data_IF_892498752178
#
_entry.id   IF_892498752178
#
_cell.length_a   1.000
_cell.length_b   1.000
_cell.length_c   1.000
_cell.angle_alpha   90.00
_cell.angle_beta   90.00
_cell.angle_gamma   90.00
#
_symmetry.space_group_name_H-M   'P 1'
#
loop_
_entity.id
_entity.type
_entity.pdbx_description
1 polymer ?
#
# COMPACT_ATOMS: atom_id res chain seq x y z
N UNK A 1 5.79 -23.25 -61.88
CA UNK A 1 6.79 -22.07 -61.46
C UNK A 1 5.59 -21.78 -59.80
N UNK A 2 6.42 -22.54 -58.68
CA UNK A 2 5.67 -22.41 -57.70
C UNK A 2 6.78 -20.83 -57.38
N UNK A 3 6.57 -19.65 -57.06
CA UNK A 3 7.06 -19.06 -56.07
C UNK A 3 6.78 -19.17 -54.74
N UNK A 4 7.70 -19.14 -53.72
CA UNK A 4 7.48 -19.42 -52.46
C UNK A 4 7.45 -17.66 -51.60
N UNK A 5 7.21 -17.22 -50.55
CA UNK A 5 7.10 -16.10 -50.30
C UNK A 5 8.69 -16.19 -49.29
N UNK A 6 9.33 -15.33 -49.02
CA UNK A 6 10.19 -14.74 -48.18
C UNK A 6 9.44 -14.70 -47.13
N UNK A 7 10.23 -14.86 -45.91
CA UNK A 7 10.09 -14.68 -44.60
C UNK A 7 9.68 -13.20 -44.10
N UNK A 8 8.89 -12.41 -43.46
CA UNK A 8 8.62 -11.06 -42.86
C UNK A 8 9.44 -11.26 -41.70
N UNK A 9 10.70 -10.49 -41.76
CA UNK A 9 11.47 -9.93 -41.08
C UNK A 9 10.28 -9.41 -39.38
N UNK A 10 10.59 -9.97 -38.13
CA UNK A 10 9.42 -9.35 -37.22
C UNK A 10 10.06 -7.61 -36.76
N UNK A 11 9.59 -6.58 -37.12
CA UNK A 11 9.60 -5.57 -36.85
C UNK A 11 9.59 -5.61 -35.22
N UNK A 12 10.82 -5.57 -34.30
CA UNK A 12 10.26 -4.47 -33.10
C UNK A 12 9.72 -2.79 -33.05
N UNK A 13 8.68 -3.10 -32.03
CA UNK A 13 8.40 -1.86 -32.15
C UNK A 13 9.17 -0.55 -30.89
N UNK A 14 10.40 -0.15 -31.23
CA UNK A 14 10.87 0.57 -30.88
C UNK A 14 10.38 2.01 -30.85
N UNK A 15 9.79 2.17 -29.32
CA UNK A 15 9.57 3.85 -28.83
C UNK A 15 10.70 4.47 -29.63
N UNK A 16 10.63 5.70 -29.87
CA UNK A 16 11.63 6.81 -30.46
C UNK A 16 12.31 7.11 -28.56
N UNK A 17 13.53 6.58 -28.58
CA UNK A 17 14.75 7.69 -28.10
C UNK A 17 14.84 9.44 -27.91
N UNK A 18 14.64 10.20 -27.59
CA UNK A 18 14.90 11.59 -27.76
C UNK A 18 16.15 11.33 -26.80
N UNK A 19 17.16 12.16 -27.30
CA UNK A 19 18.51 12.00 -26.59
C UNK A 19 18.93 13.43 -25.51
N UNK A 20 19.84 12.73 -24.69
CA UNK A 20 20.93 13.35 -24.16
C UNK A 20 21.02 14.80 -24.03
N UNK A 21 20.90 15.89 -23.35
CA UNK A 21 21.97 16.86 -22.42
C UNK A 21 22.12 16.68 -21.32
N UNK A 22 23.50 16.50 -20.25
CA UNK A 22 24.67 16.90 -20.86
C UNK A 22 25.04 17.70 -19.28
N UNK A 23 26.00 17.42 -18.60
CA UNK A 23 27.00 18.57 -17.89
C UNK A 23 26.00 19.00 -16.19
N UNK A 24 26.70 18.71 -15.37
CA UNK A 24 28.15 19.12 -15.20
C UNK A 24 28.40 18.95 -13.16
N UNK A 25 29.53 18.48 -13.04
CA UNK A 25 30.69 18.65 -11.75
C UNK A 25 30.31 19.74 -11.38
N UNK A 26 30.62 19.61 -10.13
CA UNK A 26 30.68 20.58 -8.90
C UNK A 26 31.14 19.68 -7.63
N UNK A 27 32.23 19.32 -7.03
CA UNK A 27 33.11 19.46 -6.20
C UNK A 27 33.30 20.63 -5.24
N UNK A 28 33.92 20.16 -4.19
CA UNK A 28 33.92 20.89 -2.93
C UNK A 28 33.97 20.67 -1.75
N UNK A 29 34.00 20.06 -0.65
CA UNK A 29 35.27 20.08 0.31
C UNK A 29 34.48 20.82 1.76
N UNK A 30 34.48 19.56 2.49
CA UNK A 30 35.72 19.96 3.95
C UNK A 30 35.84 20.88 4.85
N UNK A 31 35.71 20.75 6.21
CA UNK A 31 36.84 21.26 7.13
C UNK A 31 36.10 21.27 7.97
N UNK A 32 35.65 20.65 9.09
CA UNK A 32 36.62 20.33 10.35
C UNK A 32 37.02 21.72 11.28
N UNK A 33 36.95 21.35 12.45
CA UNK A 33 37.47 21.42 13.82
C UNK A 33 36.83 22.83 14.67
N UNK A 34 36.94 21.74 16.40
CA UNK A 34 37.59 21.78 17.05
C UNK A 34 37.98 22.97 17.69
N UNK A 35 37.64 22.73 19.33
CA UNK A 35 38.57 23.78 19.82
C UNK A 35 37.92 23.80 21.47
N UNK A 36 38.21 22.91 22.51
CA UNK A 36 38.78 23.14 23.39
C UNK A 36 39.06 24.59 24.20
N UNK A 37 38.98 24.63 25.62
CA UNK A 37 39.81 25.26 26.28
C UNK A 37 38.43 25.59 27.69
N UNK A 38 38.84 24.84 28.91
CA UNK A 38 39.58 24.71 29.75
C UNK A 38 40.30 26.16 30.68
N UNK A 39 39.70 25.86 31.92
CA UNK A 39 40.54 26.35 33.36
C UNK A 39 40.11 27.30 34.32
N UNK A 40 39.84 26.65 35.42
CA UNK A 40 40.89 27.02 36.41
C UNK A 40 40.52 28.56 37.19
N UNK A 41 40.54 28.84 37.99
CA UNK A 41 41.62 28.18 39.20
C UNK A 41 40.64 29.33 40.30
N UNK A 42 40.39 28.63 41.67
CA UNK A 42 41.65 29.12 42.96
C UNK A 42 41.31 30.15 43.66
N UNK A 43 41.17 29.43 45.25
CA UNK A 43 41.51 29.69 46.17
C UNK A 43 41.02 30.80 46.71
N UNK A 44 41.78 30.53 48.90
CA UNK A 44 42.13 30.43 49.87
C UNK A 44 41.70 30.78 50.90
N UNK A 45 42.06 29.64 52.07
CA UNK A 45 42.04 30.13 53.25
C UNK A 45 41.57 31.07 54.09
N UNK A 46 41.24 30.99 54.88
CA UNK A 46 41.51 30.81 56.54
C UNK A 46 41.11 31.21 57.95
N UNK A 47 41.11 30.51 58.89
CA UNK A 47 41.66 29.75 59.97
C UNK A 47 41.59 31.27 61.08
N UNK A 48 41.08 30.20 62.57
CA UNK A 48 41.63 30.97 63.52
C UNK A 48 40.69 31.80 64.30
N UNK A 49 40.22 31.39 65.76
CA UNK A 49 40.66 30.99 66.47
C UNK A 49 40.04 30.89 68.27
N UNK A 50 40.46 30.04 68.84
CA UNK A 50 39.91 30.10 70.04
C UNK A 50 38.93 30.89 71.12
N UNK A 51 38.27 30.27 71.80
CA UNK A 51 38.16 30.30 73.22
C UNK A 51 37.45 30.69 74.30
N UNK A 52 37.13 29.69 75.45
CA UNK A 52 36.46 30.11 76.63
C UNK A 52 35.43 30.29 77.09
N UNK A 53 34.21 29.63 77.63
CA UNK A 53 34.40 29.03 78.59
C UNK A 53 33.36 28.71 79.54
N UNK A 54 33.10 27.48 80.43
CA UNK A 54 31.94 26.97 81.00
C UNK A 54 31.15 27.88 81.61
N UNK A 55 29.79 27.09 81.97
CA UNK A 55 29.42 27.85 82.85
C UNK A 55 27.75 27.39 82.23
N UNK A 56 27.44 26.52 81.92
CA UNK A 56 25.85 26.23 81.41
C UNK A 56 25.63 24.87 81.58
N UNK A 57 25.77 23.95 82.42
CA UNK A 57 25.08 22.74 82.56
C UNK A 57 23.84 22.62 82.91
N UNK A 58 23.04 23.48 83.63
CA UNK A 58 21.99 23.09 84.40
C UNK A 58 20.67 23.33 83.44
N UNK A 59 21.01 24.50 82.60
CA UNK A 59 19.96 25.34 81.42
C UNK A 59 19.74 24.38 80.81
N UNK A 60 21.13 23.52 79.98
CA UNK A 60 20.93 22.82 78.75
C UNK A 60 19.86 21.53 78.90
N UNK A 61 20.21 21.27 80.19
CA UNK A 61 19.32 20.16 80.47
C UNK A 61 17.51 20.08 80.30
N UNK A 62 17.25 21.25 80.88
CA UNK A 62 15.87 21.82 80.88
C UNK A 62 15.79 21.72 79.40
N UNK A 63 16.27 22.29 78.69
CA UNK A 63 15.71 23.06 76.83
C UNK A 63 15.72 21.69 76.19
N UNK A 64 16.84 20.96 76.88
CA UNK A 64 16.78 19.39 75.94
C UNK A 64 15.48 18.49 76.24
N UNK A 65 15.24 18.60 77.30
CA UNK A 65 14.12 17.86 77.92
C UNK A 65 12.69 18.14 77.65
N UNK A 66 12.66 19.59 77.42
CA UNK A 66 11.12 20.37 76.33
C UNK A 66 11.42 19.95 75.00
N UNK A 67 12.22 20.31 74.32
CA UNK A 67 12.88 20.26 72.76
C UNK A 67 12.35 18.39 72.85
N UNK A 68 12.48 17.81 73.31
CA UNK A 68 12.14 15.89 73.63
C UNK A 68 10.75 15.86 73.72
N UNK A 69 9.85 16.53 74.71
CA UNK A 69 8.68 16.42 75.00
C UNK A 69 7.97 17.29 73.54
N UNK A 70 8.42 19.04 73.15
CA UNK A 70 7.92 18.93 71.77
C UNK A 70 8.20 18.38 70.92
N UNK A 71 9.29 17.51 70.28
CA UNK A 71 9.65 16.57 69.14
C UNK A 71 8.61 15.56 68.96
N UNK A 72 8.06 15.14 70.66
CA UNK A 72 7.33 14.38 70.70
C UNK A 72 5.77 14.42 70.10
N UNK A 73 5.14 15.21 71.03
CA UNK A 73 4.22 15.98 70.61
C UNK A 73 4.15 16.28 68.84
N UNK A 74 5.00 16.81 68.49
CA UNK A 74 5.01 17.01 67.16
C UNK A 74 4.95 15.70 66.14
N UNK A 75 5.66 14.52 66.35
CA UNK A 75 5.71 13.43 65.83
C UNK A 75 4.13 12.43 66.11
N UNK A 76 3.63 12.83 67.14
CA UNK A 76 2.23 11.81 67.69
C UNK A 76 1.37 12.36 66.62
N UNK A 77 1.21 14.47 66.48
CA UNK A 77 0.62 15.09 65.46
C UNK A 77 1.11 14.42 64.29
N UNK A 78 1.94 14.81 63.85
CA UNK A 78 2.47 14.29 62.63
C UNK A 78 1.67 12.60 62.20
N UNK A 79 2.45 11.30 62.88
CA UNK A 79 1.83 10.43 62.98
C UNK A 79 -0.22 10.11 62.68
N UNK A 80 -0.45 11.04 63.67
CA UNK A 80 -1.68 11.17 63.84
C UNK A 80 -2.94 11.55 62.36
N UNK A 81 -2.01 12.69 62.08
CA UNK A 81 -2.99 13.28 60.55
C UNK A 81 -2.00 12.59 59.37
N UNK A 82 -1.40 12.11 59.78
CA UNK A 82 -0.85 10.54 58.56
C UNK A 82 -1.72 9.33 58.37
N UNK A 83 -2.36 9.02 60.11
CA UNK A 83 -3.00 8.09 59.79
C UNK A 83 -4.69 8.83 59.11
N UNK A 84 -5.04 9.45 59.64
CA UNK A 84 -6.19 9.88 59.50
C UNK A 84 -5.90 9.86 58.06
N UNK A 85 -5.19 11.25 57.52
CA UNK A 85 -5.06 10.89 55.91
C UNK A 85 -5.18 9.56 55.23
N UNK A 86 -4.36 8.80 55.59
CA UNK A 86 -4.39 6.96 55.00
C UNK A 86 -5.93 6.43 55.29
N UNK A 87 -6.22 6.80 55.92
CA UNK A 87 -8.06 6.13 56.34
C UNK A 87 -9.11 6.97 55.29
N UNK A 88 -8.50 8.49 55.02
CA UNK A 88 -9.72 9.28 54.70
C UNK A 88 -9.31 8.54 52.83
N UNK A 89 -8.00 8.59 52.12
CA UNK A 89 -7.62 8.11 50.88
C UNK A 89 -8.12 6.72 50.93
N UNK A 90 -8.48 5.93 51.86
CA UNK A 90 -9.07 4.17 52.13
C UNK A 90 -10.79 4.06 51.94
N UNK A 91 -11.19 5.35 52.03
CA UNK A 91 -12.75 5.48 52.36
C UNK A 91 -12.59 6.33 50.87
N UNK A 92 -12.76 6.98 50.42
CA UNK A 92 -12.27 7.65 48.94
C UNK A 92 -12.16 6.33 47.83
N UNK A 93 -11.58 5.22 47.97
CA UNK A 93 -11.58 4.33 47.07
C UNK A 93 -12.24 3.12 46.83
N UNK A 94 -13.97 3.49 47.77
CA UNK A 94 -14.75 2.56 47.32
C UNK A 94 -15.62 3.18 46.33
N UNK A 95 -15.94 2.04 45.28
CA UNK A 95 -16.87 2.64 44.67
C UNK A 95 -16.22 3.31 43.11
N UNK A 96 -15.22 2.72 42.19
CA UNK A 96 -15.29 3.38 41.50
C UNK A 96 -16.41 2.57 40.80
N UNK A 97 -17.14 2.97 39.64
CA UNK A 97 -18.27 1.83 39.08
C UNK A 97 -17.11 1.37 37.89
N UNK A 98 -17.34 -0.37 37.85
CA UNK A 98 -16.96 -0.87 37.46
C UNK A 98 -16.59 -0.28 35.60
N UNK A 99 -15.47 0.65 35.29
CA UNK A 99 -15.17 0.71 34.26
C UNK A 99 -15.97 -0.16 32.58
N UNK A 100 -17.20 0.02 32.14
CA UNK A 100 -17.10 -0.97 31.26
C UNK A 100 -16.02 -0.78 30.30
N UNK A 101 -14.75 -1.41 30.31
CA UNK A 101 -13.70 -1.14 29.26
C UNK A 101 -14.51 -1.41 27.97
N UNK A 102 -15.13 -0.24 27.79
CA UNK A 102 -15.47 0.34 26.25
C UNK A 102 -14.25 -0.69 25.60
N UNK A 103 -14.51 -1.69 24.99
CA UNK A 103 -13.08 -2.05 24.40
C UNK A 103 -13.17 -1.26 22.86
N UNK A 104 -11.99 -0.44 22.99
CA UNK A 104 -11.54 0.36 21.84
C UNK A 104 -11.77 -0.14 20.68
N UNK A 105 -12.59 -0.27 19.48
CA UNK A 105 -12.78 -1.28 18.73
C UNK A 105 -10.68 -1.56 17.94
N UNK A 106 -10.68 -2.81 18.04
CA UNK A 106 -9.05 -3.38 17.55
C UNK A 106 -9.46 -2.75 16.13
N UNK A 107 -8.43 -1.69 15.71
CA UNK A 107 -9.08 -1.42 14.22
C UNK A 107 -8.20 -2.68 13.67
N UNK A 108 -9.04 -3.91 13.33
CA UNK A 108 -8.19 -4.86 12.38
C UNK A 108 -8.34 -4.48 10.99
N UNK A 109 -7.16 -4.86 10.65
CA UNK A 109 -6.45 -4.78 9.63
C UNK A 109 -7.29 -5.08 8.51
N UNK A 110 -7.47 -4.52 7.35
CA UNK A 110 -8.29 -5.38 6.07
C UNK A 110 -7.43 -6.88 5.70
N UNK A 111 -8.54 -7.19 5.68
CA UNK A 111 -8.34 -9.12 5.65
C UNK A 111 -7.90 -9.49 4.32
N UNK A 112 -6.76 -10.17 4.43
CA UNK A 112 -6.33 -10.89 3.17
C UNK A 112 -7.50 -11.20 1.94
N UNK A 113 -7.67 -11.05 0.99
CA UNK A 113 -8.24 -11.75 0.08
C UNK A 113 -7.75 -13.65 -0.49
N UNK A 114 -8.00 -14.06 0.40
CA UNK A 114 -7.81 -15.49 -0.40
C UNK A 114 -8.52 -15.55 -1.87
N UNK A 115 -7.26 -16.82 -2.28
CA UNK A 115 -7.56 -16.94 -3.96
C UNK A 115 -8.86 -17.90 -3.73
N UNK A 116 -9.19 -17.83 -5.14
CA UNK A 116 -10.35 -18.90 -5.49
C UNK A 116 -10.05 -19.54 -6.44
N UNK A 117 -9.30 -20.47 -6.78
CA UNK A 117 -9.01 -21.34 -7.98
C UNK A 117 -9.76 -21.95 -8.26
N UNK A 118 -11.00 -22.12 -7.74
CA UNK A 118 -11.76 -23.36 -8.57
C UNK A 118 -12.51 -23.01 -9.87
N UNK A 119 -12.12 -24.12 -10.77
CA UNK A 119 -12.54 -23.79 -12.29
C UNK A 119 -11.05 -22.96 -12.63
N UNK A 120 -10.00 -22.92 -12.55
CA UNK A 120 -9.32 -22.63 -13.43
C UNK A 120 -8.77 -22.96 -14.15
N UNK A 121 -8.58 -22.60 -15.27
CA UNK A 121 -8.44 -22.77 -16.76
C UNK A 121 -7.33 -21.41 -17.52
N UNK A 122 -6.00 -22.32 -17.45
CA UNK A 122 -4.91 -21.26 -18.65
C UNK A 122 -5.80 -20.61 -20.02
N UNK A 123 -6.44 -21.67 -20.59
CA UNK A 123 -6.90 -20.79 -21.76
C UNK A 123 -8.43 -20.10 -22.01
N UNK A 124 -8.72 -19.88 -20.80
CA UNK A 124 -10.24 -19.60 -20.48
C UNK A 124 -10.10 -18.76 -18.94
N UNK A 125 -9.53 -17.76 -19.10
CA UNK A 125 -9.10 -17.35 -17.50
C UNK A 125 -10.71 -16.43 -16.99
N UNK A 126 -11.21 -15.80 -18.02
CA UNK A 126 -12.61 -15.05 -18.19
C UNK A 126 -13.66 -14.82 -18.85
N UNK A 127 -14.73 -14.57 -19.64
CA UNK A 127 -15.32 -14.97 -20.86
C UNK A 127 -15.56 -13.23 -20.94
N UNK A 128 -15.34 -13.03 -22.53
CA UNK A 128 -16.01 -11.89 -23.40
C UNK A 128 -17.26 -11.15 -22.38
N UNK A 129 -17.97 -11.77 -22.34
CA UNK A 129 -19.54 -11.54 -21.50
C UNK A 129 -19.02 -10.76 -20.24
N UNK A 130 -17.87 -11.14 -19.51
CA UNK A 130 -18.02 -10.44 -18.32
C UNK A 130 -16.94 -9.68 -18.06
N UNK A 131 -15.65 -10.04 -19.07
CA UNK A 131 -14.77 -8.87 -18.72
C UNK A 131 -15.06 -7.46 -19.76
N UNK A 132 -15.73 -7.60 -20.59
CA UNK A 132 -16.72 -6.31 -21.17
C UNK A 132 -18.17 -5.93 -20.66
N UNK A 133 -18.27 -6.29 -19.67
CA UNK A 133 -19.71 -6.03 -19.01
C UNK A 133 -19.36 -4.24 -18.49
N UNK A 134 -19.37 -3.26 -18.45
CA UNK A 134 -19.54 -2.08 -18.22
C UNK A 134 -20.48 -1.80 -17.08
N UNK A 135 -22.00 -2.52 -17.33
CA UNK A 135 -22.74 -2.26 -16.04
C UNK A 135 -22.49 -3.17 -15.14
N UNK A 136 -21.99 -4.16 -14.92
CA UNK A 136 -21.87 -4.91 -13.80
C UNK A 136 -21.91 -4.10 -12.31
N UNK A 137 -21.38 -3.03 -11.75
CA UNK A 137 -21.46 -1.99 -11.12
C UNK A 137 -21.69 -0.49 -11.15
N UNK A 138 -22.38 0.23 -10.80
CA UNK A 138 -22.39 1.20 -10.77
C UNK A 138 -21.19 2.01 -9.22
N UNK A 139 -21.07 3.63 -9.64
CA UNK A 139 -20.21 3.90 -8.50
C UNK A 139 -20.33 4.03 -6.97
N UNK A 140 -21.49 3.83 -6.72
CA UNK A 140 -21.96 3.38 -5.57
C UNK A 140 -21.87 2.16 -4.99
N UNK A 141 -22.26 0.91 -5.89
CA UNK A 141 -21.52 -0.35 -5.55
C UNK A 141 -20.00 -0.34 -5.81
N UNK A 142 -19.28 0.00 -6.96
CA UNK A 142 -17.45 0.24 -6.46
C UNK A 142 -17.01 0.99 -5.38
N UNK A 143 -17.84 2.08 -5.06
CA UNK A 143 -17.20 2.23 -3.20
C UNK A 143 -17.87 1.51 -2.06
N UNK A 144 -19.08 0.95 -2.48
CA UNK A 144 -19.75 -0.19 -0.91
C UNK A 144 -18.12 -1.45 -1.13
N UNK A 145 -17.99 -1.36 -1.98
CA UNK A 145 -16.56 -3.09 -2.38
C UNK A 145 -15.53 -2.43 -1.96
N UNK A 146 -15.36 -1.59 -1.99
CA UNK A 146 -13.66 -0.70 -1.43
C UNK A 146 -13.89 -0.26 -0.34
N UNK A 147 -15.17 0.16 0.37
CA UNK A 147 -15.55 0.08 1.36
C UNK A 147 -15.08 -0.76 2.09
N UNK A 148 -16.27 -2.06 1.79
CA UNK A 148 -15.75 -3.42 2.87
C UNK A 148 -14.51 -3.84 2.65
N UNK A 149 -14.09 -4.41 1.79
CA UNK A 149 -12.83 -4.72 1.53
C UNK A 149 -11.63 -4.10 2.34
N UNK A 150 -11.64 -3.12 2.42
CA UNK A 150 -10.39 -1.88 2.68
C UNK A 150 -10.94 -1.41 4.66
N UNK A 151 -12.28 -2.17 4.89
CA UNK A 151 -12.30 -2.01 6.20
C UNK A 151 -10.99 -2.10 7.32
N UNK A 152 -10.60 -1.28 8.42
CA UNK A 152 -9.59 -1.40 8.86
C UNK A 152 -8.20 -0.71 8.14
N UNK A 153 -7.92 -0.16 7.38
CA UNK A 153 -7.42 -0.01 6.69
C UNK A 153 -6.91 1.18 7.32
N UNK A 154 -5.48 1.76 7.52
CA UNK A 154 -5.06 2.84 8.03
C UNK A 154 -3.83 3.15 6.86
N UNK A 155 -3.84 4.54 7.34
CA UNK A 155 -2.99 5.43 6.13
C UNK A 155 -1.62 4.99 5.99
N UNK A 156 -1.14 5.17 5.13
CA UNK A 156 0.11 4.46 4.32
C UNK A 156 1.31 5.31 4.64
N UNK A 157 2.56 5.21 4.33
CA UNK A 157 3.91 5.72 4.51
C UNK A 157 3.49 7.08 4.30
N UNK A 158 4.17 8.85 4.67
CA UNK A 158 3.73 9.65 4.74
C UNK A 158 2.35 9.92 4.36
N UNK A 159 1.59 9.49 5.01
CA UNK A 159 0.19 9.52 5.09
C UNK A 159 -0.67 9.54 3.95
N UNK A 160 -0.18 8.48 2.94
CA UNK A 160 -0.90 7.99 1.48
C UNK A 160 -2.31 7.61 2.48
N UNK A 161 -3.59 7.81 2.08
CA UNK A 161 -4.68 7.88 1.70
C UNK A 161 -5.12 5.93 1.43
N UNK A 162 -5.80 5.10 2.53
CA UNK A 162 -6.71 4.31 2.24
C UNK A 162 -7.12 4.51 0.67
N UNK A 163 -7.40 3.15 0.36
CA UNK A 163 -7.89 3.55 -1.13
C UNK A 163 -9.37 4.15 -1.17
N UNK A 164 -10.34 3.67 0.08
CA UNK A 164 -11.49 4.06 0.20
C UNK A 164 -11.52 5.55 0.27
N UNK A 165 -10.36 6.46 0.81
CA UNK A 165 -10.65 7.42 1.03
C UNK A 165 -9.94 8.29 0.09
N UNK A 166 -9.02 7.45 -0.74
CA UNK A 166 -7.98 8.36 -2.06
C UNK A 166 -9.17 9.26 -3.00
N UNK A 167 -8.47 10.10 -3.43
CA UNK A 167 -9.22 10.93 -3.64
C UNK A 167 -8.15 11.36 -5.00
N UNK A 168 -8.46 11.63 -6.46
CA UNK A 168 -7.41 11.60 -7.63
C UNK A 168 -7.99 13.31 -8.52
N UNK A 169 -6.74 13.93 -8.58
CA UNK A 169 -7.15 15.19 -9.72
C UNK A 169 -7.25 14.22 -11.51
N UNK A 170 -8.19 14.42 -12.29
CA UNK A 170 -8.34 13.58 -13.35
C UNK A 170 -8.13 14.81 -14.39
N UNK A 171 -8.38 14.47 -15.88
CA UNK A 171 -8.40 15.22 -16.72
C UNK A 171 -8.87 14.64 -18.06
N UNK A 172 -9.89 15.77 -18.45
CA UNK A 172 -10.49 15.21 -19.44
C UNK A 172 -9.70 14.44 -20.88
N UNK A 173 -10.46 13.28 -21.11
CA UNK A 173 -10.19 13.18 -22.45
C UNK A 173 -11.12 12.73 -23.15
N UNK A 174 -10.72 12.90 -24.97
CA UNK A 174 -12.03 13.08 -25.59
C UNK A 174 -12.07 11.10 -26.01
N UNK A 175 -13.56 11.25 -26.59
CA UNK A 175 -13.70 9.78 -27.19
C UNK A 175 -12.58 9.42 -28.30
N UNK A 176 -12.10 7.94 -28.13
CA UNK A 176 -11.19 7.59 -28.68
C UNK A 176 -12.24 6.22 -29.34
N UNK A 177 -11.08 5.05 -30.58
CA UNK A 177 -11.76 3.96 -30.59
C UNK A 177 -11.81 2.63 -29.86
N UNK A 178 -10.75 3.47 -28.54
CA UNK A 178 -11.02 2.29 -27.51
C UNK A 178 -11.98 2.45 -26.44
N UNK A 179 -11.92 4.11 -26.06
CA UNK A 179 -12.95 4.67 -24.67
C UNK A 179 -14.03 5.52 -25.76
N UNK A 180 -15.04 5.11 -26.56
CA UNK A 180 -15.82 6.13 -27.26
C UNK A 180 -16.80 6.53 -25.92
N UNK A 181 -16.92 6.14 -24.78
CA UNK A 181 -17.05 7.46 -24.35
C UNK A 181 -16.68 8.27 -23.74
N UNK A 182 -15.17 8.63 -24.14
CA UNK A 182 -14.56 9.71 -23.37
C UNK A 182 -14.71 10.29 -22.04
N UNK A 183 -13.91 10.90 -21.07
CA UNK A 183 -13.77 11.13 -19.70
C UNK A 183 -13.89 12.66 -19.79
N UNK A 184 -14.79 13.10 -18.36
CA UNK A 184 -14.78 14.17 -18.18
C UNK A 184 -14.24 14.40 -16.91
N UNK A 185 -12.93 14.91 -16.95
CA UNK A 185 -12.06 15.07 -15.46
C UNK A 185 -12.36 15.74 -14.22
N UNK A 186 -12.19 15.70 -12.99
CA UNK A 186 -12.62 16.52 -11.88
C UNK A 186 -11.44 16.61 -11.49
N UNK A 187 -11.69 17.38 -10.33
CA UNK A 187 -10.64 17.81 -8.58
C UNK A 187 -11.09 16.54 -7.87
N UNK A 188 -10.41 16.20 -7.14
CA UNK A 188 -10.66 15.12 -5.71
C UNK A 188 -11.41 14.52 -6.13
N UNK A 189 -11.12 13.40 -6.78
CA UNK A 189 -12.49 12.73 -7.58
C UNK A 189 -11.74 11.27 -7.02
N UNK A 190 -13.22 10.59 -6.04
CA UNK A 190 -13.19 9.37 -5.29
C UNK A 190 -12.36 8.50 -6.48
N UNK A 191 -11.61 7.25 -5.67
CA UNK A 191 -10.78 6.03 -6.36
C UNK A 191 -12.01 5.46 -7.05
N UNK A 192 -13.51 5.34 -6.48
CA UNK A 192 -14.77 4.73 -6.94
C UNK A 192 -15.39 4.89 -8.23
N UNK A 193 -15.10 6.75 -8.02
CA UNK A 193 -15.61 7.28 -9.19
C UNK A 193 -14.91 6.87 -10.10
N UNK A 194 -13.76 7.30 -10.09
CA UNK A 194 -12.59 7.44 -11.39
C UNK A 194 -12.64 5.53 -11.78
N UNK A 195 -12.95 4.49 -11.12
CA UNK A 195 -12.85 2.81 -11.67
C UNK A 195 -14.18 2.81 -11.93
N UNK A 196 -15.03 3.45 -11.58
CA UNK A 196 -16.84 3.49 -12.67
C UNK A 196 -16.82 3.82 -13.88
N UNK A 197 -16.16 5.95 -14.24
CA UNK A 197 -16.28 6.25 -14.66
C UNK A 197 -15.52 5.52 -16.28
N UNK A 198 -14.03 5.00 -15.76
CA UNK A 198 -13.22 5.03 -16.41
C UNK A 198 -13.94 3.26 -17.26
N UNK A 199 -14.24 2.54 -16.80
CA UNK A 199 -15.08 1.38 -16.55
C UNK A 199 -16.26 1.94 -18.21
N UNK A 200 -17.29 2.99 -17.86
CA UNK A 200 -18.23 3.29 -18.74
C UNK A 200 -17.40 4.15 -19.80
N UNK A 201 -16.09 4.46 -20.40
CA UNK A 201 -15.66 5.32 -21.15
C UNK A 201 -15.26 3.88 -21.86
N UNK A 202 -14.91 3.21 -21.35
CA UNK A 202 -13.98 2.07 -22.25
C UNK A 202 -14.65 0.51 -22.47
N UNK A 203 -15.97 1.07 -22.14
CA UNK A 203 -16.90 -0.74 -21.66
C UNK A 203 -15.66 -1.93 -21.75
N UNK A 204 -15.38 -1.54 -20.31
CA UNK A 204 -14.87 -2.84 -19.70
C UNK A 204 -15.38 -2.84 -18.24
N UNK A 205 -15.58 -3.93 -17.74
CA UNK A 205 -15.74 -4.19 -16.23
C UNK A 205 -15.29 -3.69 -15.22
N UNK A 206 -15.77 -2.81 -14.55
CA UNK A 206 -15.31 -2.26 -13.17
C UNK A 206 -14.67 -3.63 -12.53
N UNK A 207 -15.53 -4.62 -11.97
CA UNK A 207 -15.09 -5.66 -11.61
C UNK A 207 -13.34 -6.33 -11.49
N UNK A 208 -13.29 -5.77 -13.18
CA UNK A 208 -11.83 -6.28 -13.86
C UNK A 208 -10.58 -5.40 -13.36
N UNK A 209 -11.07 -3.88 -13.34
CA UNK A 209 -10.55 -2.88 -12.84
C UNK A 209 -10.48 -3.00 -11.18
N UNK A 210 -11.22 -3.43 -10.80
CA UNK A 210 -10.85 -3.65 -9.09
C UNK A 210 -10.12 -4.82 -9.25
N UNK A 211 -9.84 -5.57 -9.65
CA UNK A 211 -8.89 -7.01 -9.54
C UNK A 211 -7.38 -6.84 -9.95
N UNK A 212 -7.83 -5.49 -10.82
CA UNK A 212 -5.99 -5.11 -11.16
C UNK A 212 -5.39 -4.63 -10.49
N UNK A 213 -6.01 -3.32 -9.76
CA UNK A 213 -5.78 -2.86 -8.47
C UNK A 213 -5.58 -3.72 -7.64
N UNK A 214 -5.86 -4.71 -7.06
CA UNK A 214 -5.51 -5.71 -6.21
C UNK A 214 -4.84 -6.57 -6.84
N UNK A 215 -4.05 -6.73 -7.90
CA UNK A 215 -3.44 -8.18 -8.56
C UNK A 215 -1.95 -7.22 -8.39
N UNK A 216 -1.97 -6.21 -8.77
CA UNK A 216 -0.77 -5.04 -8.93
C UNK A 216 0.08 -4.73 -8.00
N UNK A 217 -0.94 -4.06 -7.39
CA UNK A 217 -0.57 -3.27 -6.19
C UNK A 217 -1.27 -3.43 -4.68
N UNK A 218 -2.01 -4.59 -4.70
CA UNK A 218 -2.81 -5.06 -3.30
C UNK A 218 -3.75 -3.70 -2.61
N UNK A 219 -4.01 -2.59 -3.80
CA UNK A 219 -4.80 -1.70 -3.53
C UNK A 219 -6.04 -1.66 -2.66
N UNK A 220 -7.00 -3.11 -2.57
CA UNK A 220 -7.92 -3.14 -2.33
C UNK A 220 -7.86 -3.33 -0.55
N UNK A 221 -6.54 -3.85 0.00
CA UNK A 221 -6.16 -4.57 0.82
C UNK A 221 -5.01 -3.87 1.81
N UNK A 222 -4.33 -3.09 0.80
CA UNK A 222 -3.13 -2.81 1.26
C UNK A 222 -3.52 -1.43 2.65
N UNK A 223 -2.44 -1.52 3.64
CA UNK A 223 -2.70 -0.62 4.78
C UNK A 223 -1.24 -0.28 5.45
N UNK A 224 -1.05 0.46 6.34
CA UNK A 224 0.14 1.11 7.09
C UNK A 224 1.35 1.11 6.11
N UNK A 225 2.35 0.18 6.99
CA UNK A 225 3.56 0.24 5.75
C UNK A 225 3.47 -0.12 4.48
N UNK A 226 2.39 -0.86 4.29
CA UNK A 226 2.43 -1.49 3.13
C UNK A 226 1.77 -0.68 1.89
N UNK A 227 1.01 0.30 2.15
CA UNK A 227 0.62 1.25 1.56
C UNK A 227 1.40 2.33 1.11
N UNK A 228 1.92 2.96 0.02
CA UNK A 228 2.48 3.97 -0.40
C UNK A 228 2.10 4.92 -1.56
N UNK A 229 2.75 6.40 -1.35
CA UNK A 229 2.30 7.09 -2.70
C UNK A 229 2.68 6.16 -4.29
N UNK A 230 3.58 5.69 -4.42
CA UNK A 230 3.77 4.82 -5.54
C UNK A 230 3.45 3.88 -6.51
N UNK A 231 2.27 2.93 -5.28
CA UNK A 231 1.52 1.98 -5.36
C UNK A 231 0.34 2.56 -6.45
N UNK A 232 -0.16 4.26 -5.97
CA UNK A 232 -1.10 4.48 -6.69
C UNK A 232 -0.42 5.22 -7.86
N UNK A 233 1.04 5.32 -7.84
CA UNK A 233 1.86 6.06 -9.42
C UNK A 233 1.36 5.31 -10.48
N UNK A 234 1.92 3.70 -10.00
CA UNK A 234 1.86 2.44 -11.05
C UNK A 234 0.39 1.46 -10.32
N UNK A 235 -0.27 1.97 -10.36
CA UNK A 235 -1.61 1.16 -10.04
C UNK A 235 -2.23 -0.12 -10.26
N UNK A 236 -1.92 -0.03 -11.82
CA UNK A 236 -2.14 -0.89 -12.60
C UNK A 236 -1.15 -1.53 -12.95
N UNK A 237 -0.13 -1.28 -13.14
CA UNK A 237 1.38 -1.36 -14.03
C UNK A 237 1.26 -1.20 -15.51
N UNK A 238 0.35 -0.41 -16.09
CA UNK A 238 0.10 0.67 -17.09
C UNK A 238 1.35 1.12 -17.41
N UNK A 239 2.13 0.45 -18.66
CA UNK A 239 3.35 1.50 -19.19
C UNK A 239 5.01 1.23 -18.40
N UNK A 240 4.69 0.05 -17.81
CA UNK A 240 5.54 -0.39 -16.55
C UNK A 240 6.37 -2.05 -17.17
N UNK A 241 7.27 -1.46 -18.57
CA UNK A 241 7.19 -3.33 -18.99
C UNK A 241 8.41 -3.79 -18.12
N UNK A 242 8.93 -4.89 -17.84
CA UNK A 242 9.53 -5.92 -17.10
C UNK A 242 10.75 -5.98 -17.67
N UNK A 243 12.16 -5.50 -16.49
CA UNK A 243 13.61 -5.16 -16.53
C UNK A 243 13.39 -3.87 -16.88
N UNK A 244 12.84 -2.56 -17.02
CA UNK A 244 12.88 -0.90 -17.09
C UNK A 244 12.45 -0.76 -16.15
N UNK A 245 12.56 0.62 -16.39
CA UNK A 245 11.50 1.73 -14.98
C UNK A 245 10.43 1.73 -15.83
N UNK A 246 8.81 2.33 -15.24
CA UNK A 246 8.09 2.45 -15.61
C UNK A 246 8.14 3.62 -16.55
N UNK A 247 7.63 3.96 -17.32
CA UNK A 247 7.18 5.35 -18.25
C UNK A 247 6.61 6.48 -17.43
N UNK A 248 7.05 7.58 -17.13
CA UNK A 248 6.45 8.39 -15.98
C UNK A 248 5.34 8.81 -16.59
N UNK A 249 5.12 9.09 -18.21
CA UNK A 249 3.90 9.63 -18.79
C UNK A 249 2.57 8.87 -18.17
N UNK A 250 2.53 7.80 -17.95
CA UNK A 250 1.67 7.40 -17.35
C UNK A 250 1.83 6.62 -15.85
N UNK A 251 2.25 7.37 -15.46
CA UNK A 251 2.11 7.24 -13.74
C UNK A 251 0.67 8.32 -13.01
N UNK A 252 0.72 7.66 -11.70
CA UNK A 252 -0.73 8.40 -11.37
C UNK A 252 -2.03 7.20 -11.54
N UNK A 253 -2.56 7.02 -10.74
CA UNK A 253 -3.73 6.47 -10.81
C UNK A 253 -4.78 6.99 -11.57
N UNK A 254 -5.57 7.92 -12.40
CA UNK A 254 -6.51 8.06 -13.50
C UNK A 254 -5.40 7.36 -14.57
N UNK A 255 -3.82 7.41 -15.04
CA UNK A 255 -3.24 7.08 -16.00
C UNK A 255 -3.57 5.87 -15.95
N UNK A 256 -2.94 5.34 -14.79
CA UNK A 256 -3.17 3.84 -14.80
C UNK A 256 -4.32 2.95 -15.40
N UNK A 257 -5.23 3.73 -14.48
CA UNK A 257 -6.90 2.70 -14.65
C UNK A 257 -7.11 3.15 -16.17
N UNK A 258 -7.15 4.00 -16.39
CA UNK A 258 -7.71 4.48 -18.06
C UNK A 258 -7.04 3.80 -18.90
N UNK A 259 -5.32 4.05 -18.81
CA UNK A 259 -4.71 3.21 -19.82
C UNK A 259 -4.62 2.05 -19.43
N UNK A 260 -4.91 0.87 -18.63
CA UNK A 260 -5.32 -0.33 -18.96
C UNK A 260 -6.47 -0.56 -19.16
N UNK A 261 -7.91 -0.09 -19.34
CA UNK A 261 -8.95 0.05 -19.62
C UNK A 261 -9.12 0.25 -21.12
N UNK A 262 -8.14 1.23 -21.74
CA UNK A 262 -7.68 1.70 -22.94
C UNK A 262 -7.11 0.28 -24.05
N UNK A 263 -6.21 0.29 -23.01
CA UNK A 263 -5.10 -1.08 -23.77
C UNK A 263 -6.06 -2.55 -23.52
N UNK A 264 -6.75 -2.87 -22.98
CA UNK A 264 -7.92 -4.21 -23.35
C UNK A 264 -8.82 -4.13 -24.07
N UNK A 265 -9.17 -2.88 -24.74
CA UNK A 265 -9.95 -2.54 -25.60
C UNK A 265 -9.08 -2.64 -26.98
N UNK A 266 -7.67 -1.72 -27.04
CA UNK A 266 -6.96 -2.35 -28.35
C UNK A 266 -6.42 -3.40 -28.52
N UNK A 267 -5.86 -4.22 -27.11
CA UNK A 267 -5.96 -5.66 -27.49
C UNK A 267 -7.67 -6.66 -28.34
N UNK A 268 -8.23 -5.94 -27.66
CA UNK A 268 -9.71 -6.84 -28.38
C UNK A 268 -10.15 -6.32 -29.93
N UNK A 269 -9.78 -5.00 -29.88
CA UNK A 269 -10.49 -4.39 -31.07
C UNK A 269 -9.41 -4.44 -32.75
N UNK A 270 -7.80 -4.84 -32.02
CA UNK A 270 -6.92 -4.75 -33.00
C UNK A 270 -5.89 -5.96 -32.89
N UNK A 271 -6.49 -7.58 -32.68
CA UNK A 271 -5.59 -8.67 -31.73
C UNK A 271 -4.81 -9.30 -33.28
N UNK A 272 -5.09 -8.87 -34.34
CA UNK A 272 -3.73 -8.95 -35.13
C UNK A 272 -2.43 -8.33 -34.95
N UNK A 273 -2.66 -6.88 -33.83
CA UNK A 273 -1.30 -6.53 -33.53
C UNK A 273 -0.07 -6.68 -32.73
N UNK A 274 -1.12 -8.42 -31.75
CA UNK A 274 -0.41 -8.76 -30.56
C UNK A 274 -0.09 -10.54 -30.57
N UNK A 275 0.67 -10.52 -29.56
CA UNK A 275 1.48 -12.04 -29.63
C UNK A 275 0.07 -13.06 -29.82
N UNK A 276 -0.87 -13.02 -28.26
CA UNK A 276 -1.72 -13.75 -28.12
C UNK A 276 -2.78 -13.69 -28.60
N UNK A 277 -3.48 -13.93 -29.35
CA UNK A 277 -4.80 -13.98 -30.11
C UNK A 277 -5.76 -15.20 -29.94
N UNK A 278 -7.26 -14.61 -29.89
CA UNK A 278 -7.82 -15.51 -29.11
C UNK A 278 -7.84 -16.86 -30.76
N UNK A 279 -7.85 -18.07 -30.45
CA UNK A 279 -8.21 -19.37 -31.46
C UNK A 279 -6.67 -19.63 -31.94
N UNK A 280 -6.24 -18.94 -32.16
CA UNK A 280 -4.43 -19.24 -32.18
C UNK A 280 -3.91 -19.63 -31.23
N UNK A 281 -2.66 -20.36 -31.80
CA UNK A 281 -1.34 -20.51 -31.12
C UNK A 281 -0.25 -20.06 -30.90
N UNK A 282 -0.45 -19.59 -29.55
CA UNK A 282 0.79 -18.50 -29.23
C UNK A 282 1.76 -19.41 -28.30
N UNK A 283 3.09 -18.86 -28.24
CA UNK A 283 4.05 -19.70 -26.80
C UNK A 283 4.27 -18.39 -26.23
N UNK A 284 3.39 -19.08 -25.14
CA UNK A 284 3.55 -18.38 -23.78
C UNK A 284 4.77 -18.55 -23.27
N UNK A 285 5.80 -17.67 -22.56
CA UNK A 285 7.02 -17.78 -21.26
C UNK A 285 6.30 -17.98 -19.75
N UNK A 286 6.86 -18.90 -19.45
CA UNK A 286 6.44 -18.81 -17.76
C UNK A 286 7.13 -17.78 -17.16
N UNK A 287 7.97 -17.61 -17.32
CA UNK A 287 8.48 -15.85 -16.09
C UNK A 287 9.07 -15.66 -17.73
N UNK A 288 9.97 -14.07 -16.64
CA UNK A 288 10.67 -12.99 -17.52
C UNK A 288 12.29 -13.64 -17.64
N UNK A 289 12.31 -14.70 -17.19
CA UNK A 289 13.75 -15.15 -17.42
C UNK A 289 13.50 -16.39 -18.35
N UNK A 290 14.11 -15.98 -19.20
CA UNK A 290 14.18 -17.20 -20.23
C UNK A 290 14.66 -18.96 -20.13
N UNK A 291 15.32 -18.87 -18.93
CA UNK A 291 15.85 -20.49 -18.48
C UNK A 291 14.69 -21.04 -18.51
N UNK A 292 13.38 -20.64 -18.25
CA UNK A 292 12.30 -21.27 -17.64
C UNK A 292 11.56 -21.63 -18.36
N UNK A 293 11.48 -21.09 -20.03
CA UNK A 293 10.93 -21.92 -21.41
C UNK A 293 9.69 -21.39 -20.91
N UNK A 294 8.69 -22.03 -22.14
CA UNK A 294 7.11 -21.80 -22.58
C UNK A 294 6.71 -22.53 -23.45
N UNK A 295 5.44 -22.72 -23.16
CA UNK A 295 4.78 -23.86 -23.77
C UNK A 295 3.58 -22.78 -24.92
N UNK A 296 3.05 -23.85 -25.51
CA UNK A 296 2.25 -23.54 -26.91
C UNK A 296 0.60 -23.26 -26.31
N UNK A 297 0.47 -22.43 -26.24
CA UNK A 297 -1.34 -22.16 -25.79
C UNK A 297 -2.02 -21.51 -26.66
N UNK A 298 -3.14 -22.69 -26.43
CA UNK A 298 -4.53 -21.60 -27.69
C UNK A 298 -5.52 -21.32 -26.66
N UNK A 299 -5.75 -19.90 -26.38
CA UNK A 299 -6.83 -19.11 -25.55
C UNK A 299 -8.30 -19.08 -26.61
N UNK A 300 -9.31 -19.20 -25.46
CA UNK A 300 -10.64 -19.29 -26.10
C UNK A 300 -11.38 -17.94 -27.01
N UNK A 301 -10.84 -16.73 -25.88
CA UNK A 301 -11.69 -15.62 -26.31
C UNK A 301 -10.55 -14.63 -26.20
N UNK A 302 -11.31 -13.21 -26.71
CA UNK A 302 -10.45 -12.08 -26.57
C UNK A 302 -10.01 -11.55 -25.01
N UNK A 303 -10.52 -11.83 -24.11
CA UNK A 303 -10.58 -11.46 -22.77
C UNK A 303 -9.32 -11.98 -22.25
N UNK A 304 -9.17 -13.40 -22.35
CA UNK A 304 -7.98 -13.95 -22.27
C UNK A 304 -6.94 -14.14 -23.03
N UNK A 305 -6.91 -13.44 -24.13
CA UNK A 305 -6.11 -13.42 -25.07
C UNK A 305 -5.10 -11.79 -24.69
N UNK A 306 -6.45 -10.85 -24.14
CA UNK A 306 -5.78 -9.51 -23.83
C UNK A 306 -5.13 -9.96 -22.69
N UNK A 307 -5.31 -10.88 -21.21
CA UNK A 307 -4.81 -11.34 -20.36
C UNK A 307 -3.45 -11.04 -20.56
N UNK A 308 -3.12 -12.39 -21.20
CA UNK A 308 -1.88 -12.47 -21.67
C UNK A 308 -1.15 -11.44 -22.08
N UNK A 309 -1.41 -10.83 -22.87
CA UNK A 309 -1.04 -9.58 -23.53
C UNK A 309 -0.60 -8.61 -22.59
N UNK A 310 -1.25 -8.28 -21.43
CA UNK A 310 -1.34 -7.45 -20.28
C UNK A 310 0.10 -8.37 -19.30
N UNK A 311 0.15 -9.35 -19.67
CA UNK A 311 0.82 -10.17 -18.39
C UNK A 311 1.79 -11.08 -19.19
N UNK A 312 2.65 -11.22 -20.12
CA UNK A 312 3.01 -12.26 -20.96
C UNK A 312 3.41 -13.39 -20.25
N UNK A 313 3.13 -14.06 -19.14
CA UNK A 313 3.29 -14.93 -18.47
C UNK A 313 2.42 -16.46 -18.42
N UNK A 314 2.53 -17.59 -18.36
CA UNK A 314 1.67 -18.28 -18.29
C UNK A 314 1.95 -18.96 -16.62
N UNK A 315 1.29 -19.47 -15.67
CA UNK A 315 1.66 -20.17 -14.91
C UNK A 315 2.11 -21.29 -15.00
N UNK A 316 3.01 -21.97 -14.33
CA UNK A 316 3.34 -23.15 -15.06
C UNK A 316 2.70 -24.32 -13.58
N UNK A 317 3.07 -25.74 -13.50
CA UNK A 317 2.53 -26.72 -13.19
C UNK A 317 2.39 -26.96 -11.92
N UNK A 318 3.62 -25.98 -10.96
CA UNK A 318 3.88 -25.53 -9.78
C UNK A 318 3.21 -24.53 -9.07
N UNK A 319 2.26 -23.72 -9.87
CA UNK A 319 1.59 -23.01 -9.54
C UNK A 319 0.65 -23.57 -8.54
N UNK A 320 0.01 -24.57 -8.63
CA UNK A 320 -1.49 -25.10 -7.66
C UNK A 320 -0.39 -26.11 -6.54
N UNK A 321 1.06 -25.70 -6.62
CA UNK A 321 1.72 -26.45 -5.27
C UNK A 321 2.41 -25.28 -4.28
N UNK A 322 2.29 -24.00 -4.76
CA UNK A 322 2.71 -23.14 -3.84
C UNK A 322 3.79 -22.24 -4.79
N UNK A 323 4.18 -23.09 -6.15
CA UNK A 323 4.84 -22.42 -7.47
C UNK A 323 6.48 -22.63 -7.25
N UNK A 324 7.28 -22.60 -7.85
CA UNK A 324 9.15 -22.46 -8.16
C UNK A 324 9.53 -21.35 -8.43
N UNK A 325 10.48 -21.13 -8.76
CA UNK A 325 11.16 -19.73 -9.49
C UNK A 325 10.95 -19.13 -10.68
N UNK A 326 10.09 -20.39 -11.26
CA UNK A 326 9.75 -19.97 -12.76
C UNK A 326 8.39 -19.48 -12.80
N UNK A 327 7.46 -19.59 -11.77
CA UNK A 327 6.37 -19.43 -11.74
C UNK A 327 5.67 -18.14 -11.76
N UNK A 328 4.82 -17.84 -12.60
CA UNK A 328 4.22 -16.22 -12.82
C UNK A 328 2.92 -16.10 -12.21
N UNK A 329 2.95 -15.32 -11.46
CA UNK A 329 1.47 -15.53 -10.99
C UNK A 329 0.62 -14.59 -11.25
N UNK A 330 0.60 -13.39 -12.41
CA UNK A 330 0.17 -12.38 -12.91
C UNK A 330 -1.45 -13.05 -12.97
N UNK A 331 -1.49 -13.99 -14.31
CA UNK A 331 -2.89 -14.40 -14.49
C UNK A 331 -3.51 -15.24 -13.60
N UNK A 332 -2.76 -16.17 -12.94
CA UNK A 332 -3.24 -17.08 -11.63
C UNK A 332 -3.72 -16.36 -10.65
N UNK A 333 -3.35 -14.65 -10.46
CA UNK A 333 -3.64 -14.01 -9.30
C UNK A 333 -4.78 -13.51 -10.09
N UNK A 334 -5.04 -13.18 -10.87
CA UNK A 334 -6.43 -11.93 -11.56
C UNK A 334 -7.40 -13.15 -11.62
N UNK A 335 -7.33 -14.60 -11.80
CA UNK A 335 -8.45 -15.33 -11.59
C UNK A 335 -9.18 -15.93 -10.59
N UNK A 336 -8.11 -15.85 -9.52
CA UNK A 336 -8.08 -15.94 -8.21
C UNK A 336 -8.98 -15.21 -7.41
N UNK A 337 -8.71 -13.61 -7.49
CA UNK A 337 -9.07 -12.50 -6.78
C UNK A 337 -9.90 -11.78 -7.40
N UNK A 338 -10.40 -12.22 -9.07
CA UNK A 338 -11.67 -11.69 -9.52
C UNK A 338 -13.13 -12.85 -9.15
N UNK A 339 -12.39 -14.11 -9.18
CA UNK A 339 -13.77 -15.44 -8.67
C UNK A 339 -13.81 -15.21 -6.95
N UNK A 340 -12.78 -14.43 -6.27
CA UNK A 340 -13.00 -14.63 -4.15
C UNK A 340 -13.98 -13.24 -4.43
N UNK A 341 -13.92 -12.05 -5.47
CA UNK A 341 -14.53 -11.11 -5.29
C UNK A 341 -15.38 -11.06 -5.70
N UNK A 342 -15.82 -12.05 -6.71
CA UNK A 342 -17.32 -11.50 -7.86
C UNK A 342 -17.86 -12.80 -7.87
N UNK A 343 -17.24 -13.78 -8.04
CA UNK A 343 -18.10 -15.15 -8.18
C UNK A 343 -17.28 -15.68 -9.63
N UNK A 344 -17.91 -16.70 -10.26
CA UNK A 344 -17.35 -17.16 -11.43
C UNK A 344 -16.80 -16.59 -12.51
N UNK A 345 -15.98 -15.99 -12.92
CA UNK A 345 -15.56 -15.58 -14.41
C UNK A 345 -16.01 -16.25 -15.68
N UNK A 346 -16.37 -17.39 -15.45
CA UNK A 346 -16.28 -17.93 -16.54
C UNK A 346 -17.92 -18.80 -16.30
N UNK A 347 -18.96 -17.81 -16.52
CA UNK A 347 -20.04 -18.76 -15.82
C UNK A 347 -20.99 -19.13 -17.51
N UNK A 348 -20.44 -18.71 -18.98
CA UNK A 348 -21.54 -19.56 -19.80
C UNK A 348 -20.72 -20.56 -20.36
N UNK A 349 -19.76 -21.36 -19.61
CA UNK A 349 -19.03 -23.13 -19.74
C UNK A 349 -20.62 -23.91 -20.00
#
# INVERSE_FOLDING_TARGET
>A
MSQRPTPRTGGRHTVPRTARAGGARGHGDRLAAAGRGASRTRDARGASSRSAGDGRSASARRVREQRRRTVRILLIAFLTTVLVGVAAVAVLHEEEPASVATASPTLTAPVPIELDMTGWDATRIIDDDVFFDATTMNEEQVAALIAKVNTGCRAGRGGTPCLADATFTTADVAATTYCPGGYEGAQDEPAAAVVSKVAASCDVNPQVLLTLLQKEQGLLTASGAQLTASDYEIATGYGCPDGSDCDPQYEGFFNQVYGAASLFQHYRLSPGSFEVVAGQPADVAYSPDSSCGSASLTVQNEATAGLYNYTPYQPDAAAADGGDDCTSWGNWNFYGFFRALFGDPTPSA
#
